data_IF_181148766254
#
_entry.id   IF_181148766254
#
_cell.length_a   1.000
_cell.length_b   1.000
_cell.length_c   1.000
_cell.angle_alpha   90.00
_cell.angle_beta   90.00
_cell.angle_gamma   90.00
#
_symmetry.space_group_name_H-M   'P 1'
#
loop_
_entity.id
_entity.type
_entity.pdbx_description
1 polymer ?
#
# COMPACT_ATOMS: atom_id res chain seq x y z
N UNK A 1 5.59 -15.80 25.08
CA UNK A 1 6.73 -15.06 24.36
C UNK A 1 6.41 -13.41 24.33
N UNK A 2 7.28 -13.25 24.79
CA UNK A 2 6.83 -11.21 24.30
C UNK A 2 7.46 -10.87 23.04
N UNK A 3 7.22 -9.65 22.60
CA UNK A 3 7.43 -9.21 21.57
C UNK A 3 8.80 -9.23 21.65
N UNK A 4 9.84 -8.37 22.62
CA UNK A 4 11.10 -8.15 22.76
C UNK A 4 11.57 -10.21 22.56
N UNK A 5 10.90 -10.94 23.69
CA UNK A 5 11.53 -11.98 23.24
C UNK A 5 11.89 -12.56 22.21
N UNK A 6 11.13 -12.26 21.18
CA UNK A 6 11.06 -13.09 19.79
C UNK A 6 11.84 -12.28 19.23
N UNK A 7 11.91 -10.98 18.90
CA UNK A 7 12.90 -10.37 18.38
C UNK A 7 14.04 -10.31 18.59
N UNK A 8 14.70 -10.28 19.97
CA UNK A 8 15.89 -11.09 20.22
C UNK A 8 16.37 -12.55 19.88
N UNK A 9 15.62 -13.16 20.24
CA UNK A 9 15.80 -14.67 19.58
C UNK A 9 15.59 -14.89 18.81
N UNK A 10 15.64 -14.15 18.04
CA UNK A 10 15.84 -13.58 16.02
C UNK A 10 17.22 -13.16 15.77
N UNK A 11 17.31 -12.02 16.60
CA UNK A 11 18.66 -10.94 16.27
C UNK A 11 19.86 -12.11 16.83
N UNK A 12 20.09 -13.14 17.92
CA UNK A 12 20.85 -13.91 17.94
C UNK A 12 20.77 -14.93 17.04
N UNK A 13 19.81 -15.32 16.27
CA UNK A 13 20.16 -16.35 15.20
C UNK A 13 21.29 -15.74 13.91
N UNK A 14 20.93 -14.20 13.75
CA UNK A 14 22.53 -13.60 12.98
C UNK A 14 23.53 -13.34 13.64
N UNK A 15 23.73 -14.28 15.03
CA UNK A 15 24.92 -14.20 15.41
C UNK A 15 25.53 -12.79 16.21
N UNK A 16 24.59 -12.36 17.20
CA UNK A 16 24.77 -11.04 17.84
C UNK A 16 24.54 -11.83 19.19
N UNK A 17 25.87 -11.14 20.08
CA UNK A 17 25.37 -11.67 21.34
C UNK A 17 24.54 -11.27 22.33
N UNK A 18 23.77 -11.73 23.05
CA UNK A 18 22.82 -11.80 23.95
C UNK A 18 22.35 -10.53 24.33
N UNK A 19 23.34 -9.02 24.88
CA UNK A 19 23.38 -8.15 25.16
C UNK A 19 23.21 -6.81 24.00
N UNK A 20 24.34 -7.51 22.67
CA UNK A 20 23.93 -6.64 21.53
C UNK A 20 22.18 -6.82 20.87
N UNK A 21 21.91 -8.02 21.08
CA UNK A 21 20.39 -8.76 20.57
C UNK A 21 19.36 -8.37 21.31
N UNK A 22 19.54 -7.67 22.49
CA UNK A 22 18.61 -6.93 23.42
C UNK A 22 18.41 -5.77 23.16
N UNK A 23 19.84 -5.25 22.85
CA UNK A 23 19.68 -3.34 23.09
C UNK A 23 19.41 -3.30 21.43
N UNK A 24 19.79 -4.05 20.43
CA UNK A 24 19.03 -3.65 19.02
C UNK A 24 17.47 -3.36 18.51
N UNK A 25 16.94 -4.94 19.76
CA UNK A 25 15.62 -5.18 19.84
C UNK A 25 14.77 -4.35 20.24
N UNK A 26 15.53 -3.80 21.33
CA UNK A 26 14.66 -2.90 22.56
C UNK A 26 14.57 -1.27 21.40
N UNK A 27 15.53 -1.05 20.07
CA UNK A 27 15.77 -0.20 19.53
C UNK A 27 14.73 -0.60 18.14
N UNK A 28 14.72 -1.58 18.03
CA UNK A 28 13.73 -1.64 16.67
C UNK A 28 12.17 -1.41 16.69
N UNK A 29 11.85 -2.29 18.24
CA UNK A 29 10.68 -2.17 18.74
C UNK A 29 10.44 -0.91 18.87
N UNK A 30 11.32 0.35 19.34
CA UNK A 30 11.01 1.75 19.52
C UNK A 30 10.46 1.87 18.67
N UNK A 31 11.13 1.97 17.14
CA UNK A 31 11.45 2.59 15.82
C UNK A 31 9.79 2.30 15.22
N UNK A 32 9.24 0.66 15.21
CA UNK A 32 8.18 0.54 14.89
C UNK A 32 6.57 0.94 15.82
N UNK A 33 7.32 1.80 16.89
CA UNK A 33 5.97 2.44 17.54
C UNK A 33 5.51 1.22 18.38
N UNK A 34 6.60 0.24 19.33
CA UNK A 34 6.06 -0.50 20.05
C UNK A 34 6.60 -0.45 21.97
N UNK A 35 6.95 0.27 21.77
CA UNK A 35 7.52 0.67 23.19
C UNK A 35 6.92 0.29 24.35
N UNK A 36 5.63 0.75 24.42
CA UNK A 36 4.80 0.74 25.69
C UNK A 36 4.19 -0.92 25.47
N UNK A 37 4.50 -1.70 24.62
CA UNK A 37 4.16 -2.81 24.91
C UNK A 37 4.89 -4.15 24.15
N UNK A 38 6.31 -3.78 24.12
CA UNK A 38 6.97 -4.66 23.80
C UNK A 38 7.28 -6.03 24.71
N UNK A 39 6.81 -6.03 25.94
CA UNK A 39 7.17 -6.82 26.91
C UNK A 39 5.24 -7.67 27.38
N UNK A 40 4.94 -7.37 26.30
CA UNK A 40 3.42 -8.07 25.96
C UNK A 40 3.51 -9.18 25.51
N UNK A 41 2.60 -10.50 25.37
CA UNK A 41 2.60 -11.65 24.59
C UNK A 41 2.34 -11.42 23.45
N UNK A 42 2.78 -11.86 21.86
CA UNK A 42 2.85 -11.76 21.32
C UNK A 42 1.19 -12.23 20.74
N UNK A 43 0.85 -13.16 21.27
CA UNK A 43 -0.96 -13.32 21.38
C UNK A 43 -1.48 -12.81 21.35
N UNK A 44 -1.39 -11.73 22.19
CA UNK A 44 -2.13 -10.37 22.64
C UNK A 44 -2.53 -9.23 21.50
N UNK A 45 -1.69 -9.20 20.58
CA UNK A 45 -1.24 -8.34 19.69
C UNK A 45 -2.52 -8.12 18.19
N UNK A 46 -2.62 -6.81 18.41
CA UNK A 46 -3.62 -6.41 17.01
C UNK A 46 -2.47 -7.04 15.70
N UNK A 47 -3.67 -7.01 14.43
CA UNK A 47 -2.64 -7.77 13.44
C UNK A 47 -1.39 -6.69 12.58
N UNK A 48 -2.17 -5.12 13.12
CA UNK A 48 -1.07 -4.33 12.74
C UNK A 48 0.19 -4.47 14.00
N UNK A 49 0.25 -4.34 14.82
CA UNK A 49 0.92 -4.45 15.80
C UNK A 49 1.89 -5.97 15.76
N UNK A 50 1.15 -7.17 15.38
CA UNK A 50 2.35 -8.21 14.30
C UNK A 50 3.22 -7.81 13.41
N UNK A 51 2.30 -7.45 12.13
CA UNK A 51 2.96 -6.58 11.53
C UNK A 51 4.12 -5.76 11.51
N UNK A 52 3.88 -4.89 12.83
CA UNK A 52 5.12 -4.11 13.20
C UNK A 52 6.16 -4.55 14.05
N UNK A 53 5.86 -5.62 14.28
CA UNK A 53 6.85 -6.74 14.96
C UNK A 53 7.71 -7.66 13.91
N UNK A 54 6.83 -7.93 12.81
CA UNK A 54 8.01 -8.30 11.78
C UNK A 54 8.74 -7.54 11.05
N UNK A 55 8.15 -5.87 10.61
CA UNK A 55 8.71 -5.17 10.26
C UNK A 55 10.43 -4.97 11.18
N UNK A 56 10.40 -4.90 12.72
CA UNK A 56 11.20 -5.11 13.17
C UNK A 56 12.21 -5.85 13.33
N UNK A 57 11.62 -6.98 13.42
CA UNK A 57 12.41 -8.55 13.07
C UNK A 57 13.32 -8.40 12.19
N UNK A 58 12.57 -7.88 10.75
CA UNK A 58 13.79 -7.72 9.52
C UNK A 58 14.28 -6.50 9.56
N UNK A 59 14.69 -5.35 10.50
CA UNK A 59 15.47 -4.60 10.66
C UNK A 59 16.48 -4.62 11.43
N UNK A 60 16.18 -5.83 12.77
CA UNK A 60 17.21 -5.88 13.73
C UNK A 60 18.65 -6.64 13.06
N UNK A 61 18.93 -7.16 12.10
CA UNK A 61 20.95 -7.13 12.06
C UNK A 61 20.99 -6.33 11.02
N UNK A 62 20.27 -4.72 10.88
CA UNK A 62 20.48 -3.73 10.09
C UNK A 62 20.54 -3.99 8.43
N UNK A 63 20.03 -4.67 7.90
CA UNK A 63 19.60 -4.99 6.17
C UNK A 63 20.19 -3.68 5.35
N UNK A 64 20.89 -3.73 4.65
CA UNK A 64 20.80 -2.80 3.36
C UNK A 64 19.64 -3.07 2.71
N UNK A 65 18.97 -4.15 2.06
CA UNK A 65 17.92 -4.52 1.24
C UNK A 65 16.68 -4.86 2.28
N UNK A 66 15.67 -4.55 2.39
CA UNK A 66 14.32 -4.83 3.00
C UNK A 66 13.35 -5.32 1.59
N UNK A 67 12.57 -6.35 1.74
CA UNK A 67 11.27 -6.77 0.99
C UNK A 67 10.30 -6.98 1.75
N UNK A 68 9.29 -6.28 1.82
CA UNK A 68 7.99 -6.38 2.04
C UNK A 68 6.78 -6.46 1.30
N UNK A 69 6.57 -8.25 1.69
CA UNK A 69 5.05 -8.27 0.63
C UNK A 69 4.01 -8.37 1.80
N UNK A 70 3.33 -7.75 0.80
CA UNK A 70 1.73 -6.76 1.61
C UNK A 70 2.00 -6.54 2.92
N UNK A 71 2.73 -5.49 3.06
CA UNK A 71 2.71 -5.23 4.90
C UNK A 71 1.69 -4.86 5.02
N UNK A 72 0.63 -3.73 4.68
CA UNK A 72 -0.63 -3.42 4.79
C UNK A 72 -1.52 -4.59 4.80
N UNK A 73 -1.70 -5.32 4.36
CA UNK A 73 -2.75 -6.19 4.48
C UNK A 73 -3.16 -6.24 5.27
N UNK A 74 -4.62 -6.63 5.24
CA UNK A 74 -6.01 -6.66 6.65
C UNK A 74 -5.05 -6.15 8.04
N UNK A 75 -4.46 -4.70 8.06
CA UNK A 75 -4.32 -3.58 9.10
C UNK A 75 -5.56 -2.79 8.99
N UNK A 76 -5.78 -2.36 10.23
CA UNK A 76 -6.64 -1.07 10.14
C UNK A 76 -6.06 0.13 9.70
N UNK A 77 -7.16 0.81 9.44
CA UNK A 77 -6.61 2.32 8.90
C UNK A 77 -5.65 3.07 9.85
N UNK A 78 -5.83 2.91 11.03
CA UNK A 78 -4.66 4.06 11.61
C UNK A 78 -3.22 2.88 11.87
N UNK A 79 -2.99 1.87 11.48
CA UNK A 79 -2.30 0.42 11.67
C UNK A 79 -1.19 0.73 10.54
N UNK A 80 -2.43 0.83 8.76
CA UNK A 80 -1.52 1.15 7.64
C UNK A 80 -0.78 2.52 7.79
N UNK A 81 -1.71 3.69 8.30
CA UNK A 81 -0.46 4.87 8.01
C UNK A 81 0.90 4.86 8.86
N UNK A 82 0.55 4.05 10.50
CA UNK A 82 1.86 3.54 11.13
C UNK A 82 2.63 2.73 10.46
N UNK A 83 2.17 1.95 9.65
CA UNK A 83 3.21 1.50 8.95
C UNK A 83 4.21 2.08 8.23
N UNK A 84 3.43 2.80 6.90
CA UNK A 84 3.56 3.48 5.93
C UNK A 84 4.58 4.41 6.48
N UNK A 85 4.69 5.34 7.40
CA UNK A 85 5.60 6.27 8.25
C UNK A 85 7.06 5.63 8.17
N UNK A 86 7.05 4.32 9.00
CA UNK A 86 7.85 3.99 9.12
C UNK A 86 8.49 3.34 7.47
N UNK A 87 7.70 2.34 7.16
CA UNK A 87 8.69 2.47 5.46
C UNK A 87 8.93 3.78 5.16
N UNK A 88 8.44 4.81 5.30
CA UNK A 88 9.50 5.78 4.40
C UNK A 88 10.42 6.39 5.66
N UNK A 89 10.68 6.13 6.70
CA UNK A 89 11.24 6.70 7.48
C UNK A 89 12.88 6.14 7.43
N UNK A 90 12.41 4.62 7.20
CA UNK A 90 13.68 4.09 6.75
C UNK A 90 14.10 4.22 5.46
N UNK A 91 13.39 4.42 4.25
CA UNK A 91 13.86 5.09 2.97
C UNK A 91 14.61 6.29 3.56
N UNK A 92 14.52 7.00 3.97
CA UNK A 92 15.04 8.64 4.09
C UNK A 92 16.04 8.22 4.45
N UNK A 93 16.28 7.27 6.04
CA UNK A 93 17.69 6.65 6.74
C UNK A 93 18.84 5.95 5.41
N UNK A 94 18.03 6.34 4.18
CA UNK A 94 18.99 5.87 3.08
C UNK A 94 19.17 3.85 2.75
N UNK A 95 17.98 3.65 3.66
CA UNK A 95 17.56 1.28 3.33
C UNK A 95 17.24 1.38 1.84
N UNK A 96 17.28 0.37 0.93
CA UNK A 96 16.84 0.10 0.02
C UNK A 96 15.45 -0.80 0.42
N UNK A 97 14.40 -0.46 -0.41
CA UNK A 97 13.02 -1.31 0.15
C UNK A 97 12.29 -0.97 -1.17
N UNK A 98 12.06 -2.42 -1.02
CA UNK A 98 10.65 -2.94 -1.79
C UNK A 98 9.85 -3.46 -1.49
N UNK A 99 8.59 -2.86 -2.20
CA UNK A 99 7.13 -3.13 -0.97
C UNK A 99 6.53 -3.61 -2.65
N UNK A 100 5.44 -4.46 -2.13
CA UNK A 100 4.62 -4.96 -3.05
C UNK A 100 3.24 -4.81 -2.35
N UNK A 101 2.19 -4.60 -3.28
CA UNK A 101 1.20 -3.94 -2.92
C UNK A 101 0.13 -4.28 -3.84
N UNK A 102 -1.20 -4.54 -3.72
CA UNK A 102 -2.31 -4.78 -5.25
C UNK A 102 -2.67 -3.36 -4.56
N UNK A 103 -2.75 -2.56 -4.02
CA UNK A 103 -3.72 -1.58 -3.65
C UNK A 103 -2.85 0.01 -4.12
N UNK A 104 -3.04 0.22 -5.60
CA UNK A 104 -2.18 1.59 -5.70
C UNK A 104 -2.17 2.78 -4.69
N UNK A 105 -3.14 3.05 -4.08
CA UNK A 105 -2.95 4.29 -3.27
C UNK A 105 -2.17 4.10 -2.16
N UNK A 106 -1.86 3.27 -1.74
CA UNK A 106 -1.18 2.60 -0.70
C UNK A 106 0.40 3.08 -1.13
N UNK A 107 0.27 2.36 -2.21
CA UNK A 107 2.17 2.82 -3.35
C UNK A 107 2.02 3.88 -3.36
N UNK A 108 1.31 4.56 -3.47
CA UNK A 108 1.60 6.46 -3.93
C UNK A 108 1.82 7.24 -2.28
N UNK A 109 1.70 6.55 -1.24
CA UNK A 109 1.82 7.26 -0.06
C UNK A 109 3.14 6.78 0.30
N UNK A 110 3.99 6.06 0.19
CA UNK A 110 5.50 5.13 0.48
C UNK A 110 6.14 5.81 -0.80
N UNK A 111 6.19 5.91 -2.37
CA UNK A 111 7.17 5.94 -3.23
C UNK A 111 6.32 6.35 -4.30
N UNK A 112 7.10 6.83 -5.23
CA UNK A 112 6.52 7.70 -6.63
C UNK A 112 7.15 6.22 -7.43
N UNK A 113 8.37 6.04 -7.16
CA UNK A 113 8.75 4.55 -8.16
C UNK A 113 8.16 3.26 -7.95
N UNK A 114 7.78 3.11 -8.95
CA UNK A 114 6.69 1.41 -9.26
C UNK A 114 7.41 1.03 -10.03
N UNK A 115 7.07 -0.72 -9.73
CA UNK A 115 6.90 -2.10 -11.04
C UNK A 115 5.92 -2.31 -11.16
N UNK A 116 5.08 -2.18 -12.68
CA UNK A 116 3.88 -3.12 -12.41
C UNK A 116 4.01 -4.30 -12.93
N UNK A 117 3.85 -5.34 -12.22
CA UNK A 117 3.87 -6.98 -12.15
C UNK A 117 2.58 -7.60 -13.06
N UNK A 118 2.48 -8.31 -14.08
CA UNK A 118 1.04 -8.94 -14.29
C UNK A 118 1.78 -10.64 -14.84
N UNK A 119 0.80 -11.59 -14.25
CA UNK A 119 0.99 -13.03 -14.84
C UNK A 119 2.68 -13.36 -15.06
N UNK A 120 3.57 -12.72 -13.93
CA UNK A 120 5.03 -12.71 -13.71
C UNK A 120 5.90 -12.24 -14.69
N UNK A 121 4.94 -11.44 -15.96
CA UNK A 121 5.90 -10.58 -16.50
C UNK A 121 5.88 -9.14 -16.31
N UNK A 122 6.97 -8.19 -16.43
CA UNK A 122 7.22 -7.41 -16.26
C UNK A 122 6.18 -6.19 -17.36
N UNK A 123 5.35 -4.93 -16.47
CA UNK A 123 4.45 -4.55 -17.65
C UNK A 123 5.06 -3.37 -17.82
N UNK A 124 5.57 -2.37 -16.91
CA UNK A 124 5.97 -1.08 -16.80
C UNK A 124 6.62 -0.68 -15.55
N UNK A 125 8.01 0.23 -15.64
CA UNK A 125 8.35 0.24 -14.33
C UNK A 125 8.83 1.57 -14.41
N UNK A 126 8.71 2.63 -13.65
CA UNK A 126 9.03 4.29 -13.79
C UNK A 126 8.15 4.93 -12.68
N UNK A 127 8.58 6.37 -12.56
CA UNK A 127 7.38 7.32 -12.28
C UNK A 127 5.80 7.11 -12.04
N UNK A 128 5.26 6.69 -11.00
CA UNK A 128 3.63 6.53 -11.05
C UNK A 128 3.00 7.56 -11.82
N UNK A 129 3.69 9.18 -11.49
CA UNK A 129 2.59 10.18 -12.56
C UNK A 129 2.66 9.71 -13.76
N UNK A 130 4.35 9.24 -14.46
CA UNK A 130 4.80 9.29 -15.93
C UNK A 130 3.58 8.19 -16.20
N UNK A 131 3.83 6.54 -15.77
CA UNK A 131 2.50 5.71 -15.74
C UNK A 131 1.22 6.11 -15.88
N UNK A 132 0.77 6.78 -14.92
CA UNK A 132 -0.66 7.25 -14.94
C UNK A 132 -0.94 8.12 -16.44
N UNK A 133 -0.11 8.73 -17.00
CA UNK A 133 -0.31 9.57 -18.13
C UNK A 133 -0.49 9.18 -19.22
N UNK A 134 0.15 7.63 -19.14
CA UNK A 134 0.08 6.81 -20.20
C UNK A 134 -1.37 6.24 -20.00
N UNK A 135 -1.89 5.80 -19.43
CA UNK A 135 -3.17 4.86 -19.03
C UNK A 135 -4.45 6.14 -19.03
N UNK A 136 -3.98 7.10 -18.86
CA UNK A 136 -5.29 8.70 -19.12
C UNK A 136 -5.37 8.37 -20.55
N UNK A 137 -4.33 8.30 -21.67
CA UNK A 137 -3.96 8.61 -23.31
C UNK A 137 -5.51 7.86 -23.67
N UNK A 138 -5.86 6.42 -22.72
CA UNK A 138 -7.08 5.79 -23.02
C UNK A 138 -8.14 6.29 -22.62
N UNK A 139 -9.49 6.98 -23.63
CA UNK A 139 -10.65 7.72 -23.07
C UNK A 139 -11.28 6.90 -22.15
N UNK A 140 -12.11 7.26 -20.92
CA UNK A 140 -12.65 6.58 -20.07
C UNK A 140 -14.07 6.42 -20.25
N UNK A 141 -14.31 5.01 -20.44
CA UNK A 141 -16.06 4.85 -20.68
C UNK A 141 -16.53 5.37 -19.33
N UNK A 142 -17.45 6.65 -19.51
CA UNK A 142 -18.34 6.61 -18.50
C UNK A 142 -19.91 6.21 -18.83
N UNK A 143 -20.43 4.98 -18.38
CA UNK A 143 -21.90 4.64 -18.96
C UNK A 143 -22.77 5.41 -17.41
N UNK A 144 -23.36 6.67 -17.95
CA UNK A 144 -24.36 7.00 -17.41
C UNK A 144 -25.82 6.72 -17.75
N UNK A 145 -26.64 6.05 -16.70
CA UNK A 145 -27.91 5.70 -16.55
C UNK A 145 -28.76 7.01 -16.07
N UNK A 146 -29.60 7.55 -17.05
CA UNK A 146 -30.59 8.44 -16.83
C UNK A 146 -31.93 8.81 -17.49
N UNK A 147 -33.17 8.98 -16.63
CA UNK A 147 -34.40 8.83 -17.48
C UNK A 147 -34.70 9.41 -18.92
N UNK A 148 -34.01 10.75 -19.10
CA UNK A 148 -33.98 11.09 -20.38
C UNK A 148 -32.32 11.56 -20.57
N UNK A 149 -31.95 10.82 -21.87
CA UNK A 149 -30.47 10.15 -22.41
C UNK A 149 -30.55 11.52 -23.01
N UNK A 150 -31.37 12.26 -24.17
CA UNK A 150 -31.58 13.10 -24.88
C UNK A 150 -31.17 14.49 -24.22
N UNK A 151 -31.43 14.83 -23.53
CA UNK A 151 -31.91 15.93 -22.31
C UNK A 151 -30.00 15.87 -21.85
N UNK A 152 -29.74 14.94 -21.33
CA UNK A 152 -28.76 14.66 -20.87
C UNK A 152 -27.55 15.08 -22.18
N UNK A 153 -27.94 14.38 -23.20
CA UNK A 153 -27.04 14.81 -24.27
C UNK A 153 -27.10 15.73 -24.75
N UNK A 154 -28.05 16.74 -24.72
CA UNK A 154 -28.11 17.90 -24.98
C UNK A 154 -26.95 19.35 -23.86
N UNK A 155 -26.97 18.53 -22.90
CA UNK A 155 -26.63 19.20 -21.99
C UNK A 155 -24.66 19.16 -21.89
N UNK A 156 -24.40 18.11 -22.71
CA UNK A 156 -23.26 17.95 -22.84
C UNK A 156 -22.36 18.72 -23.83
N UNK A 157 -23.69 18.38 -25.16
CA UNK A 157 -22.87 18.89 -26.24
C UNK A 157 -22.62 20.64 -26.26
N UNK A 158 -23.39 21.13 -25.56
CA UNK A 158 -23.50 22.80 -25.35
C UNK A 158 -22.29 23.32 -24.11
N UNK A 159 -21.59 22.56 -23.82
CA UNK A 159 -20.09 22.52 -23.05
C UNK A 159 -19.22 22.59 -23.72
N UNK A 160 -18.35 23.36 -24.01
CA UNK A 160 -16.93 23.27 -24.73
C UNK A 160 -16.62 21.68 -24.66
N UNK A 161 -16.00 20.94 -25.19
CA UNK A 161 -15.12 19.97 -25.05
C UNK A 161 -13.52 19.92 -24.25
N UNK A 162 -13.99 19.33 -23.29
CA UNK A 162 -12.50 19.47 -21.85
C UNK A 162 -11.71 18.85 -22.63
N UNK A 163 -11.38 18.42 -23.20
CA UNK A 163 -10.28 17.96 -23.79
C UNK A 163 -10.62 16.67 -25.31
N UNK A 164 -9.87 16.81 -26.32
CA UNK A 164 -9.84 16.65 -27.47
C UNK A 164 -10.20 14.38 -28.11
N UNK A 165 -10.19 14.04 -26.55
CA UNK A 165 -9.73 12.67 -26.77
C UNK A 165 -11.24 11.89 -26.32
N UNK A 166 -12.40 12.33 -25.76
CA UNK A 166 -13.54 11.67 -25.20
C UNK A 166 -14.57 11.16 -26.41
N UNK A 167 -14.72 10.08 -26.52
CA UNK A 167 -16.22 9.71 -27.39
C UNK A 167 -16.82 9.42 -26.18
N UNK A 168 -18.12 10.00 -26.10
CA UNK A 168 -19.80 9.90 -25.23
C UNK A 168 -20.26 8.88 -25.68
N UNK A 169 -20.78 7.12 -25.11
CA UNK A 169 -21.19 6.62 -25.70
C UNK A 169 -22.87 6.74 -24.63
N UNK A 170 -24.09 7.17 -25.22
CA UNK A 170 -25.15 7.32 -24.32
C UNK A 170 -25.82 5.91 -24.59
N UNK A 171 -26.70 5.06 -23.62
CA UNK A 171 -27.29 4.28 -23.87
C UNK A 171 -28.86 3.90 -23.04
N UNK A 172 -29.60 4.14 -23.72
CA UNK A 172 -30.86 4.42 -23.45
C UNK A 172 -31.55 2.58 -22.94
N UNK A 173 -31.32 2.56 -21.71
CA UNK A 173 -31.81 1.24 -21.10
C UNK A 173 -33.25 1.41 -20.49
N UNK A 174 -34.41 1.69 -21.76
CA UNK A 174 -35.69 0.84 -20.97
C UNK A 174 -35.49 -0.03 -19.48
N UNK A 175 -35.91 0.26 -18.49
CA UNK A 175 -36.50 -0.76 -17.65
C UNK A 175 -37.40 -1.69 -18.30
N UNK A 176 -36.86 -2.76 -18.23
CA UNK A 176 -38.10 -3.70 -18.11
C UNK A 176 -38.81 -4.26 -16.44
N UNK A 177 -39.77 -3.58 -16.24
CA UNK A 177 -40.09 -4.38 -14.81
C UNK A 177 -40.61 -5.64 -14.84
N UNK A 178 -39.06 -6.59 -13.70
CA UNK A 178 -39.63 -7.98 -13.76
C UNK A 178 -40.91 -8.26 -13.14
N UNK A 179 -41.76 -8.73 -13.61
CA UNK A 179 -43.26 -8.84 -12.70
C UNK A 179 -42.97 -10.18 -11.93
N UNK A 180 -43.66 -10.71 -11.12
CA UNK A 180 -43.63 -11.99 -10.44
C UNK A 180 -42.43 -12.89 -9.94
#
# INVERSE_FOLDING_TARGET
MTALDFVTTLARLHGMTREEATERSEHVLEFVGLTDVMHKELGKFSKGMRQRVKIAHALVHDPDLIILDEPLHGCDPLARTSIMSVIREMGEQGKTILVSSHILEEIERITEQIVILHNGRLLAIGNLHAIRGLLDKHPHRILIKCEDPRSLANLFVSQEPVSESGSLEISNSRFRPTTS
#
